data_IF_418079987968
#
_entry.id   IF_418079987968
#
_cell.length_a   1.000
_cell.length_b   1.000
_cell.length_c   1.000
_cell.angle_alpha   90.00
_cell.angle_beta   90.00
_cell.angle_gamma   90.00
#
_symmetry.space_group_name_H-M   'P 1'
#
loop_
_entity.id
_entity.type
_entity.pdbx_description
1 polymer ?
#
# COMPACT_ATOMS: atom_id res chain seq x y z
N UNK A 1 26.69 6.60 -12.89
CA UNK A 1 26.20 7.11 -11.06
C UNK A 1 24.40 6.36 -11.40
N UNK A 2 24.27 6.04 -10.07
CA UNK A 2 23.52 4.71 -10.33
C UNK A 2 21.86 6.16 -10.14
N UNK A 3 20.95 5.79 -11.09
CA UNK A 3 19.81 6.90 -11.00
C UNK A 3 19.63 7.71 -9.63
N UNK A 4 19.11 7.00 -8.73
CA UNK A 4 18.79 7.52 -7.34
C UNK A 4 19.67 7.65 -6.52
N UNK A 5 20.95 7.47 -6.94
CA UNK A 5 21.89 8.20 -5.86
C UNK A 5 21.84 9.78 -6.60
N UNK A 6 22.18 9.70 -8.47
CA UNK A 6 22.59 10.80 -8.71
C UNK A 6 21.37 11.97 -8.40
N UNK A 7 20.10 11.46 -8.49
CA UNK A 7 18.83 12.14 -7.83
C UNK A 7 19.43 13.00 -6.76
N UNK A 8 19.64 11.99 -5.74
CA UNK A 8 19.58 12.49 -4.34
C UNK A 8 21.04 13.54 -4.12
N UNK A 9 22.08 13.63 -5.01
CA UNK A 9 23.59 14.27 -5.00
C UNK A 9 22.85 15.81 -5.69
N UNK A 10 22.03 15.60 -6.55
CA UNK A 10 21.42 16.78 -7.25
C UNK A 10 20.54 17.47 -6.03
N UNK A 11 19.87 16.67 -5.84
CA UNK A 11 18.99 17.30 -4.48
C UNK A 11 19.91 18.22 -3.30
N UNK A 12 20.46 17.35 -2.83
CA UNK A 12 21.47 17.44 -1.83
C UNK A 12 22.60 19.03 -2.20
N UNK A 13 22.96 19.08 -3.33
CA UNK A 13 23.23 20.64 -3.65
C UNK A 13 22.63 21.63 -3.62
N UNK A 14 20.87 21.65 -3.68
CA UNK A 14 20.50 22.40 -3.35
C UNK A 14 19.99 23.18 -1.69
N UNK A 15 20.30 24.27 -1.78
CA UNK A 15 20.48 24.51 -0.44
C UNK A 15 19.08 25.39 0.33
N UNK A 16 18.11 25.19 -0.23
CA UNK A 16 16.92 24.88 0.12
C UNK A 16 15.71 24.55 0.09
N UNK A 17 14.80 23.90 0.92
CA UNK A 17 14.09 22.93 0.98
C UNK A 17 12.52 23.43 -0.32
N UNK A 18 12.41 24.55 -0.46
CA UNK A 18 11.56 25.19 -1.11
C UNK A 18 12.48 24.90 -3.02
N UNK A 19 13.78 24.81 -3.31
CA UNK A 19 14.04 24.92 -4.65
C UNK A 19 14.12 23.35 -4.83
N UNK A 20 14.36 22.34 -3.91
CA UNK A 20 14.25 20.53 -4.15
C UNK A 20 12.86 20.44 -4.01
N UNK A 21 11.48 21.36 -3.74
CA UNK A 21 10.63 20.48 -4.43
C UNK A 21 9.90 21.08 -5.79
N UNK A 22 11.00 22.31 -5.42
CA UNK A 22 10.69 22.88 -6.80
C UNK A 22 11.54 21.82 -8.25
N UNK A 23 12.61 21.09 -7.96
CA UNK A 23 13.25 20.47 -8.66
C UNK A 23 12.55 19.04 -8.91
N UNK A 24 12.45 18.67 -7.76
CA UNK A 24 11.25 16.98 -7.57
C UNK A 24 10.23 17.39 -8.52
N UNK A 25 9.43 18.16 -8.50
CA UNK A 25 8.07 18.58 -9.30
C UNK A 25 8.62 18.75 -10.73
N UNK A 26 9.59 20.08 -11.27
CA UNK A 26 9.57 19.87 -12.59
C UNK A 26 10.25 18.60 -13.04
N UNK A 27 10.95 18.12 -12.66
CA UNK A 27 11.90 16.85 -13.01
C UNK A 27 10.73 15.87 -13.24
N UNK A 28 9.77 15.43 -12.45
CA UNK A 28 8.72 14.47 -12.35
C UNK A 28 8.38 14.80 -13.91
N UNK A 29 7.42 16.17 -13.62
CA UNK A 29 6.75 16.39 -14.79
C UNK A 29 7.25 16.42 -16.34
N UNK A 30 8.82 16.84 -16.39
CA UNK A 30 9.75 16.47 -17.48
C UNK A 30 9.41 15.05 -18.04
N UNK A 31 9.55 14.15 -17.13
CA UNK A 31 9.86 12.61 -17.36
C UNK A 31 8.47 11.61 -17.58
N UNK A 32 6.96 12.50 -17.42
CA UNK A 32 5.89 11.91 -17.66
C UNK A 32 5.88 12.72 -19.61
N UNK A 33 6.34 14.04 -19.81
CA UNK A 33 6.18 14.51 -20.97
C UNK A 33 7.00 13.38 -21.50
N UNK A 34 8.72 13.20 -21.67
CA UNK A 34 9.80 12.63 -22.42
C UNK A 34 9.23 10.99 -22.68
N UNK A 35 8.32 10.50 -21.16
CA UNK A 35 7.87 9.09 -21.92
C UNK A 35 6.68 9.67 -22.72
N UNK A 36 5.73 10.37 -22.71
CA UNK A 36 4.78 10.46 -23.29
C UNK A 36 5.12 10.84 -25.25
N UNK A 37 6.22 11.40 -24.96
CA UNK A 37 7.25 11.92 -26.60
C UNK A 37 7.50 10.25 -26.86
N UNK A 38 7.70 9.54 -26.32
CA UNK A 38 8.30 7.82 -26.74
C UNK A 38 7.09 7.24 -26.95
N UNK A 39 6.06 7.12 -26.01
CA UNK A 39 5.61 6.10 -26.15
C UNK A 39 4.35 6.93 -27.27
N UNK A 40 3.90 7.84 -27.40
CA UNK A 40 3.03 8.42 -28.05
C UNK A 40 1.56 8.42 -27.50
N UNK A 41 1.45 7.88 -26.16
CA UNK A 41 0.08 7.84 -25.57
C UNK A 41 0.78 9.15 -24.49
N UNK A 42 -0.94 8.98 -24.10
CA UNK A 42 -1.30 9.69 -22.65
C UNK A 42 -0.49 8.76 -21.69
N UNK A 43 -0.12 9.53 -20.31
CA UNK A 43 0.54 8.49 -19.68
C UNK A 43 -0.11 9.45 -18.21
N UNK A 44 -1.02 7.90 -17.87
CA UNK A 44 -1.32 7.90 -16.06
C UNK A 44 -0.53 7.26 -14.94
N UNK A 45 -0.42 7.99 -13.84
CA UNK A 45 0.83 7.44 -12.82
C UNK A 45 -0.35 7.28 -11.78
N UNK A 46 0.02 5.86 -11.13
CA UNK A 46 -0.96 5.75 -10.15
C UNK A 46 0.63 5.18 -9.06
N UNK A 47 0.88 6.11 -7.84
CA UNK A 47 2.16 5.48 -7.08
C UNK A 47 1.58 6.05 -5.74
N UNK A 48 1.99 4.70 -4.55
CA UNK A 48 1.39 4.52 -3.32
C UNK A 48 3.04 4.43 -2.59
N UNK A 49 3.07 4.99 -1.88
CA UNK A 49 4.19 4.90 -0.80
C UNK A 49 3.82 3.12 -0.01
N UNK A 50 4.81 2.42 -0.42
CA UNK A 50 4.80 0.85 0.67
C UNK A 50 5.83 1.16 2.20
N UNK A 51 6.29 2.43 2.48
CA UNK A 51 7.22 2.46 3.79
C UNK A 51 6.20 3.15 4.94
N UNK A 52 5.40 4.12 4.71
CA UNK A 52 4.75 4.14 5.64
C UNK A 52 3.77 3.76 6.41
N UNK A 53 3.09 2.54 5.51
CA UNK A 53 2.52 1.20 6.18
C UNK A 53 1.15 1.76 7.14
N UNK A 54 0.38 2.91 5.99
CA UNK A 54 -0.84 3.05 6.18
C UNK A 54 -2.01 2.50 5.23
N UNK A 55 -2.91 2.23 5.81
CA UNK A 55 -4.16 1.71 5.29
C UNK A 55 -4.36 2.46 3.59
N UNK A 56 -4.47 3.95 3.92
CA UNK A 56 -4.74 4.80 2.81
C UNK A 56 -3.60 4.48 1.37
N UNK A 57 -2.63 3.84 1.80
CA UNK A 57 -1.58 3.50 0.25
C UNK A 57 -2.31 2.15 -0.57
N UNK A 58 -3.23 1.27 0.41
CA UNK A 58 -3.96 0.23 -0.37
C UNK A 58 -4.88 0.57 -1.18
N UNK A 59 -5.69 -0.03 -2.09
CA UNK A 59 -6.29 0.38 -3.37
C UNK A 59 -8.03 0.66 -2.85
N UNK A 60 -8.03 1.59 -2.40
CA UNK A 60 -9.54 1.94 -1.75
C UNK A 60 -10.69 2.24 -3.15
N UNK A 61 -11.91 2.80 -2.27
CA UNK A 61 -12.91 3.06 -2.82
C UNK A 61 -12.85 4.44 -3.45
N UNK A 62 -12.23 5.39 -2.72
CA UNK A 62 -11.83 6.68 -2.77
C UNK A 62 -10.84 6.65 -3.86
N UNK A 63 -10.41 6.01 -4.14
CA UNK A 63 -9.34 5.87 -5.27
C UNK A 63 -10.41 6.15 -6.95
N UNK A 64 -11.37 5.72 -7.04
CA UNK A 64 -12.37 5.84 -8.14
C UNK A 64 -12.31 7.31 -8.12
N UNK A 65 -12.62 8.32 -7.22
CA UNK A 65 -12.97 9.71 -7.64
C UNK A 65 -11.34 10.38 -8.02
N UNK A 66 -10.51 9.95 -7.40
CA UNK A 66 -9.39 10.32 -7.91
C UNK A 66 -8.62 9.76 -9.44
N UNK A 67 -9.07 8.60 -9.49
CA UNK A 67 -9.27 7.99 -11.57
C UNK A 67 -10.03 8.52 -12.15
N UNK A 68 -11.05 8.90 -11.53
CA UNK A 68 -12.15 10.06 -12.39
C UNK A 68 -11.50 11.02 -12.84
N UNK A 69 -10.88 11.78 -12.21
CA UNK A 69 -9.96 12.98 -12.58
C UNK A 69 -9.09 13.10 -13.37
N UNK A 70 -8.04 12.09 -13.11
CA UNK A 70 -6.72 12.39 -14.14
C UNK A 70 -7.18 11.54 -15.41
N UNK A 71 -8.50 10.86 -15.44
CA UNK A 71 -8.62 10.68 -17.11
C UNK A 71 -9.18 11.13 -17.65
N UNK A 72 -9.92 12.76 -17.45
CA UNK A 72 -10.41 13.81 -18.09
C UNK A 72 -9.32 14.40 -19.17
N UNK A 73 -9.62 14.56 -20.53
CA UNK A 73 -8.95 15.12 -21.56
C UNK A 73 -7.77 13.93 -21.73
N UNK A 74 -7.47 13.34 -21.82
CA UNK A 74 -6.63 12.12 -22.69
C UNK A 74 -7.46 11.27 -24.04
N UNK A 75 -6.45 11.45 -24.55
CA UNK A 75 -6.92 10.10 -25.36
C UNK A 75 -7.66 8.68 -25.39
N UNK A 76 -8.87 8.50 -26.01
CA UNK A 76 -9.33 7.42 -25.83
C UNK A 76 -8.76 6.03 -26.28
N UNK A 77 -8.06 6.51 -27.44
CA UNK A 77 -7.19 5.06 -28.91
C UNK A 77 -6.27 4.30 -27.67
N UNK A 78 -5.61 5.03 -26.70
CA UNK A 78 -4.91 4.64 -25.83
C UNK A 78 -4.22 5.23 -24.89
N UNK A 79 -3.83 4.75 -23.39
CA UNK A 79 -2.86 5.28 -22.75
C UNK A 79 -2.13 4.59 -21.51
N UNK A 80 -0.93 5.05 -21.31
CA UNK A 80 -0.06 4.17 -20.95
C UNK A 80 -0.20 4.39 -19.46
N UNK A 81 -0.21 3.32 -18.19
CA UNK A 81 -0.79 3.44 -17.32
C UNK A 81 0.93 2.90 -16.08
N UNK A 82 1.15 4.09 -15.56
CA UNK A 82 2.80 3.68 -14.66
C UNK A 82 1.87 3.30 -13.47
N UNK A 83 1.82 2.21 -12.50
CA UNK A 83 1.52 1.68 -11.65
C UNK A 83 2.81 1.08 -10.66
N UNK A 84 2.75 1.65 -9.10
CA UNK A 84 3.13 1.37 -8.33
C UNK A 84 2.56 1.04 -6.94
N UNK A 85 2.11 -0.08 -6.34
CA UNK A 85 0.92 -0.58 -5.40
C UNK A 85 1.28 -1.95 -4.73
N UNK A 86 0.99 -2.12 -3.68
CA UNK A 86 1.18 -3.02 -2.22
C UNK A 86 -0.47 -3.26 -3.02
N UNK A 87 -1.77 -3.22 -3.44
CA UNK A 87 -2.63 -3.88 -3.72
C UNK A 87 -3.93 -3.25 -2.90
N UNK A 88 -5.02 -3.83 -2.48
CA UNK A 88 -5.92 -3.61 -1.63
C UNK A 88 -6.66 -4.04 -1.94
N UNK A 89 -7.98 -3.86 -2.25
CA UNK A 89 -9.63 -4.00 -2.32
C UNK A 89 -9.60 -4.61 -3.92
N UNK A 90 -10.10 -5.92 -4.19
CA UNK A 90 -10.76 -6.36 -5.45
C UNK A 90 -11.58 -5.62 -6.02
N UNK A 91 -12.66 -5.27 -5.29
CA UNK A 91 -14.29 -4.65 -5.52
C UNK A 91 -14.24 -3.08 -6.11
N UNK A 92 -12.95 -2.27 -5.27
CA UNK A 92 -12.66 -1.23 -5.23
C UNK A 92 -11.37 -1.37 -6.88
N UNK A 93 -10.83 -2.16 -7.10
CA UNK A 93 -10.74 -2.31 -8.28
C UNK A 93 -11.34 -2.76 -9.59
N UNK A 94 -11.97 -3.53 -9.15
CA UNK A 94 -12.90 -3.69 -10.18
C UNK A 94 -13.86 -2.64 -10.95
N UNK A 95 -14.42 -1.57 -9.67
CA UNK A 95 -14.77 -0.56 -10.30
C UNK A 95 -13.87 0.11 -10.78
N UNK A 96 -12.74 0.40 -10.56
CA UNK A 96 -11.48 1.27 -11.44
C UNK A 96 -11.55 0.75 -12.71
N UNK A 97 -10.96 -0.62 -12.70
CA UNK A 97 -11.32 -1.24 -14.19
C UNK A 97 -12.04 -1.07 -15.18
N UNK A 98 -13.42 -1.32 -14.70
CA UNK A 98 -14.40 -0.87 -15.33
C UNK A 98 -14.93 0.52 -15.84
N UNK A 99 -14.57 1.20 -15.37
CA UNK A 99 -14.49 2.53 -15.80
C UNK A 99 -13.35 3.01 -16.88
N UNK A 100 -11.66 2.58 -16.33
CA UNK A 100 -10.62 3.07 -17.17
C UNK A 100 -11.04 2.09 -18.36
N UNK A 101 -11.85 0.98 -18.69
CA UNK A 101 -12.09 -0.03 -19.75
C UNK A 101 -13.02 0.75 -20.58
N UNK A 102 -14.24 1.64 -20.24
CA UNK A 102 -14.74 2.44 -20.21
C UNK A 102 -14.49 3.92 -21.61
N UNK A 103 -13.54 3.91 -20.78
CA UNK A 103 -13.18 5.44 -21.05
C UNK A 103 -11.97 5.06 -22.39
N UNK A 104 -10.72 3.89 -22.36
CA UNK A 104 -10.07 3.78 -23.16
C UNK A 104 -9.93 2.23 -24.07
N UNK A 105 -9.50 2.35 -25.64
CA UNK A 105 -9.34 1.13 -26.12
C UNK A 105 -8.82 0.40 -25.80
N UNK A 106 -7.71 0.81 -25.53
CA UNK A 106 -6.44 0.37 -25.23
C UNK A 106 -5.95 0.78 -24.11
N UNK A 107 -5.26 -0.33 -23.21
CA UNK A 107 -4.46 0.22 -21.55
C UNK A 107 -3.07 -0.71 -21.59
N UNK A 108 -2.37 0.22 -21.69
CA UNK A 108 -1.08 -0.50 -21.63
C UNK A 108 -0.53 -0.11 -20.31
N UNK A 109 -0.25 -0.87 -19.03
CA UNK A 109 0.57 -1.01 -18.03
C UNK A 109 2.23 -1.11 -17.53
N UNK A 110 2.80 -0.20 -17.11
CA UNK A 110 3.86 -0.20 -16.77
C UNK A 110 4.69 0.10 -15.70
N UNK A 111 5.24 -1.31 -14.97
CA UNK A 111 5.46 -1.99 -13.53
C UNK A 111 6.74 -1.30 -13.50
N UNK A 112 7.31 -0.04 -12.65
CA UNK A 112 8.24 0.17 -12.61
C UNK A 112 9.49 -0.20 -12.05
N UNK A 113 8.83 -0.97 -10.33
CA UNK A 113 9.34 -2.00 -9.62
C UNK A 113 8.05 -2.91 -8.96
N UNK A 114 6.68 -2.86 -8.19
CA UNK A 114 6.06 -3.78 -8.15
C UNK A 114 4.53 -3.01 -8.41
N UNK A 115 3.92 -3.79 -8.60
CA UNK A 115 2.49 -4.44 -8.78
C UNK A 115 1.99 -5.42 -8.12
N UNK A 116 1.20 -5.56 -6.62
CA UNK A 116 1.23 -6.62 -5.64
C UNK A 116 -0.42 -6.68 -5.87
N UNK A 117 -1.08 -8.20 -5.17
CA UNK A 117 -2.46 -8.52 -5.11
C UNK A 117 -3.22 -7.15 -5.93
N UNK A 118 -4.60 -6.57 -5.31
CA UNK A 118 -5.53 -6.21 -6.58
C UNK A 118 -4.78 -5.34 -7.54
N UNK A 119 -3.12 -4.98 -7.37
CA UNK A 119 -3.13 -3.79 -8.27
C UNK A 119 -2.30 -5.20 -9.40
N UNK A 120 -1.60 -5.75 -9.44
CA UNK A 120 -1.82 -7.63 -10.22
C UNK A 120 -2.46 -7.25 -10.70
N UNK A 121 -3.85 -7.70 -10.07
CA UNK A 121 -5.38 -7.68 -10.89
C UNK A 121 -5.64 -6.69 -11.85
N UNK A 122 -5.55 -5.38 -11.16
CA UNK A 122 -5.51 -4.54 -12.31
C UNK A 122 -4.57 -4.03 -13.35
N UNK A 123 -3.29 -4.58 -13.04
CA UNK A 123 -2.86 -4.55 -14.28
C UNK A 123 -2.55 -5.97 -15.23
N UNK A 124 -3.35 -6.55 -14.78
CA UNK A 124 -3.64 -7.63 -15.88
C UNK A 124 -5.23 -7.82 -16.93
N UNK A 125 -5.76 -6.37 -16.46
CA UNK A 125 -6.87 -5.93 -16.94
C UNK A 125 -6.35 -4.98 -18.26
N UNK A 126 -4.55 -5.30 -18.21
CA UNK A 126 -4.36 -4.54 -19.40
C UNK A 126 -4.11 -5.31 -20.89
N UNK A 127 -4.15 -4.50 -22.06
CA UNK A 127 -3.59 -4.97 -22.78
C UNK A 127 -2.27 -5.97 -22.99
N UNK A 128 -1.34 -5.10 -22.57
CA UNK A 128 -0.15 -5.50 -22.66
C UNK A 128 0.42 -4.95 -20.98
N UNK A 129 1.82 -5.70 -20.39
CA UNK A 129 2.44 -4.93 -19.56
C UNK A 129 4.08 -5.04 -19.83
N UNK A 130 4.41 -3.68 -19.31
CA UNK A 130 5.86 -3.62 -19.51
C UNK A 130 6.69 -3.96 -18.53
N UNK A 131 7.87 -4.34 -18.16
CA UNK A 131 8.01 -4.97 -16.98
C UNK A 131 9.88 -4.86 -17.83
N UNK A 132 10.55 -4.65 -16.58
CA UNK A 132 12.28 -5.13 -16.70
C UNK A 132 12.26 -5.99 -15.28
N UNK A 133 13.78 -5.95 -15.15
CA UNK A 133 14.94 -7.11 -14.18
C UNK A 133 14.32 -6.29 -12.85
N UNK A 134 13.92 -5.12 -12.78
CA UNK A 134 13.28 -4.70 -11.31
C UNK A 134 11.98 -4.78 -10.72
N UNK A 135 11.00 -5.29 -11.81
CA UNK A 135 10.16 -4.95 -12.06
C UNK A 135 9.05 -6.55 -11.81
N UNK A 136 8.31 -6.51 -10.99
CA UNK A 136 7.51 -7.55 -10.03
C UNK A 136 6.07 -7.38 -9.85
N UNK A 137 5.28 -8.32 -10.63
CA UNK A 137 3.86 -8.66 -10.24
C UNK A 137 3.88 -9.56 -8.51
N UNK A 138 2.35 -9.70 -8.12
CA UNK A 138 2.40 -10.79 -7.02
C UNK A 138 1.53 -11.74 -6.85
N UNK A 139 1.02 -12.59 -5.80
CA UNK A 139 0.18 -13.59 -6.28
C UNK A 139 -1.18 -13.07 -5.84
N UNK A 140 -2.51 -13.09 -6.69
CA UNK A 140 -3.43 -12.23 -6.20
C UNK A 140 -4.77 -13.34 -5.53
N UNK A 141 -3.80 -14.81 -4.48
CA UNK A 141 -4.29 -14.94 -3.62
C UNK A 141 -5.08 -14.12 -2.44
N UNK A 142 -6.35 -13.92 -2.14
CA UNK A 142 -6.91 -13.05 -0.95
C UNK A 142 -6.71 -13.56 0.17
N UNK A 143 -6.44 -12.07 1.08
CA UNK A 143 -6.19 -12.37 2.71
C UNK A 143 -7.54 -11.87 3.17
N UNK A 144 -7.89 -12.54 3.99
CA UNK A 144 -9.01 -12.15 5.21
C UNK A 144 -8.90 -11.75 6.19
N UNK A 145 -8.91 -10.76 6.52
CA UNK A 145 -8.42 -9.90 8.48
C UNK A 145 -9.35 -10.86 9.44
N UNK A 146 -7.97 -11.26 10.04
CA UNK A 146 -9.21 -11.90 11.26
C UNK A 146 -8.25 -11.44 12.59
N UNK A 147 -8.84 -10.99 13.05
CA UNK A 147 -8.02 -10.75 14.43
C UNK A 147 -7.30 -9.58 14.66
N UNK A 148 -7.20 -8.49 13.57
CA UNK A 148 -6.14 -7.35 13.19
C UNK A 148 -5.08 -8.34 12.15
N UNK A 149 -4.98 -9.52 11.66
CA UNK A 149 -3.88 -9.93 10.79
C UNK A 149 -4.50 -10.30 9.68
N UNK A 150 -4.28 -10.06 8.44
CA UNK A 150 -4.00 -10.42 6.99
C UNK A 150 -3.68 -12.36 7.08
N UNK A 151 -4.77 -13.19 6.64
CA UNK A 151 -4.33 -14.57 6.75
C UNK A 151 -4.81 -14.78 5.08
N UNK A 152 -4.28 -16.11 4.31
CA UNK A 152 -4.89 -16.57 3.39
C UNK A 152 -5.79 -17.09 3.24
N UNK A 153 -6.94 -17.13 2.36
CA UNK A 153 -7.60 -17.49 2.61
C UNK A 153 -7.65 -19.08 2.45
N UNK A 154 -6.60 -19.78 1.09
CA UNK A 154 -6.44 -20.56 0.90
C UNK A 154 -6.07 -21.79 2.49
N UNK A 155 -5.03 -20.79 3.20
CA UNK A 155 -4.60 -21.42 4.16
C UNK A 155 -5.62 -22.08 5.37
N UNK A 156 -6.93 -21.14 5.57
CA UNK A 156 -8.15 -20.97 6.19
C UNK A 156 -8.96 -22.72 5.99
N UNK A 157 -9.11 -22.68 4.81
CA UNK A 157 -9.56 -23.53 3.88
C UNK A 157 -8.70 -24.90 4.05
N UNK A 158 -7.98 -24.81 3.97
CA UNK A 158 -6.81 -25.64 4.44
C UNK A 158 -6.78 -26.36 5.65
N UNK A 159 -6.54 -25.43 6.90
CA UNK A 159 -6.75 -25.62 8.34
C UNK A 159 -7.92 -26.55 8.15
N UNK A 160 -8.91 -26.24 7.96
CA UNK A 160 -10.62 -26.74 7.87
C UNK A 160 -10.81 -28.21 7.61
N UNK A 161 -10.39 -28.16 5.79
CA UNK A 161 -10.15 -29.86 5.89
C UNK A 161 -9.48 -30.62 6.18
N UNK A 162 -8.38 -30.12 7.07
CA UNK A 162 -7.17 -31.07 7.66
C UNK A 162 -8.02 -31.06 9.03
N UNK A 163 -8.59 -30.60 10.01
CA UNK A 163 -9.28 -30.89 11.07
C UNK A 163 -11.00 -31.36 10.74
N UNK A 164 -10.85 -31.54 9.64
CA UNK A 164 -12.53 -32.56 9.69
C UNK A 164 -11.48 -33.97 9.62
N UNK A 165 -10.25 -34.04 8.50
CA UNK A 165 -9.90 -34.75 7.90
C UNK A 165 -9.52 -36.02 9.18
N UNK A 166 -8.38 -34.90 10.48
CA UNK A 166 -8.11 -35.37 11.48
C UNK A 166 -9.85 -36.21 12.22
N UNK A 167 -10.47 -35.59 12.57
CA UNK A 167 -11.60 -35.67 13.27
C UNK A 167 -12.10 -37.03 12.92
N UNK A 168 -12.18 -36.89 11.71
CA UNK A 168 -13.22 -37.66 10.89
C UNK A 168 -11.96 -39.18 11.62
N UNK A 169 -11.17 -39.16 11.01
CA UNK A 169 -10.29 -40.37 11.03
C UNK A 169 -9.48 -40.63 12.67
N UNK A 170 -9.57 -39.81 13.73
CA UNK A 170 -9.36 -40.21 14.99
C UNK A 170 -10.41 -40.70 16.22
N UNK A 171 -11.56 -40.05 15.08
CA UNK A 171 -12.35 -40.52 16.08
C UNK A 171 -12.60 -39.12 16.94
N UNK A 172 -13.70 -38.91 17.64
CA UNK A 172 -13.87 -37.72 18.67
C UNK A 172 -13.27 -37.00 19.89
N UNK A 173 -12.78 -38.18 20.23
CA UNK A 173 -11.84 -38.11 21.47
C UNK A 173 -10.76 -36.96 21.13
N UNK A 174 -10.41 -36.84 19.92
CA UNK A 174 -9.25 -35.29 19.67
C UNK A 174 -10.52 -33.99 19.51
N UNK A 175 -11.77 -33.85 19.46
CA UNK A 175 -12.06 -33.35 19.62
C UNK A 175 -11.95 -31.92 20.24
N UNK A 176 -11.85 -32.33 22.24
CA UNK A 176 -11.54 -31.24 22.87
C UNK A 176 -10.17 -30.36 22.44
N UNK A 177 -9.10 -31.14 21.77
CA UNK A 177 -7.92 -30.11 21.60
C UNK A 177 -7.97 -29.46 20.38
N UNK A 178 -9.20 -29.76 19.60
CA UNK A 178 -9.55 -28.69 18.48
C UNK A 178 -10.73 -27.71 18.54
N UNK A 179 -11.48 -27.82 19.73
CA UNK A 179 -12.51 -26.96 19.63
C UNK A 179 -11.70 -25.46 20.23
N UNK A 180 -10.89 -25.19 20.98
CA UNK A 180 -10.52 -24.24 21.32
C UNK A 180 -9.79 -23.50 19.68
N UNK A 181 -9.56 -24.09 19.34
CA UNK A 181 -8.68 -23.83 17.59
C UNK A 181 -10.18 -23.30 16.88
N UNK A 182 -11.05 -24.27 16.55
CA UNK A 182 -12.28 -23.60 16.04
C UNK A 182 -13.25 -22.51 16.70
N UNK A 183 -13.63 -22.26 17.77
CA UNK A 183 -13.91 -21.30 18.24
C UNK A 183 -13.60 -19.98 18.18
N UNK A 184 -12.05 -19.85 17.52
CA UNK A 184 -11.58 -18.64 16.88
C UNK A 184 -12.32 -17.98 15.62
N UNK A 185 -13.37 -18.92 14.98
CA UNK A 185 -13.57 -18.68 13.74
C UNK A 185 -14.94 -18.89 13.68
N UNK A 186 -15.81 -17.42 12.84
CA UNK A 186 -17.24 -17.78 12.87
C UNK A 186 -17.35 -18.61 11.32
N UNK A 187 -18.90 -19.03 11.41
CA UNK A 187 -18.89 -20.26 10.83
C UNK A 187 -19.02 -20.18 9.00
N UNK A 188 -19.39 -18.74 9.18
CA UNK A 188 -19.39 -18.51 7.40
C UNK A 188 -18.03 -17.70 7.31
N UNK A 189 -16.72 -17.76 7.83
CA UNK A 189 -15.53 -17.97 7.49
C UNK A 189 -15.41 -18.21 6.36
N UNK A 190 -15.02 -19.68 5.98
CA UNK A 190 -15.03 -20.65 5.20
C UNK A 190 -15.66 -20.45 4.03
N UNK A 191 -17.01 -20.07 4.17
CA UNK A 191 -17.66 -19.19 2.48
C UNK A 191 -16.95 -17.92 2.46
N UNK A 192 -16.10 -16.75 2.80
CA UNK A 192 -16.24 -15.99 2.69
C UNK A 192 -14.62 -16.06 1.74
N UNK A 193 -13.83 -17.40 2.40
CA UNK A 193 -12.57 -17.35 2.30
C UNK A 193 -12.67 -17.99 0.74
N UNK A 194 -13.54 -18.92 0.06
CA UNK A 194 -14.11 -19.89 -1.30
C UNK A 194 -14.78 -18.44 -2.14
N UNK A 195 -15.45 -17.50 -1.86
CA UNK A 195 -15.75 -16.41 -2.52
C UNK A 195 -14.93 -15.97 -2.56
N UNK A 196 -14.09 -15.02 -1.95
CA UNK A 196 -13.07 -14.03 -2.33
C UNK A 196 -11.73 -15.26 -3.35
N UNK A 197 -11.38 -16.18 -3.16
CA UNK A 197 -10.89 -16.88 -4.13
C UNK A 197 -11.10 -16.91 -5.30
N UNK A 198 -12.78 -17.48 -5.33
CA UNK A 198 -13.25 -17.50 -6.67
C UNK A 198 -13.88 -16.14 -7.93
N UNK A 199 -13.88 -15.19 -6.39
CA UNK A 199 -14.03 -13.53 -6.99
C UNK A 199 -12.78 -12.98 -7.95
N UNK A 200 -11.37 -13.29 -7.26
CA UNK A 200 -9.81 -12.74 -7.62
C UNK A 200 -9.84 -13.77 -9.03
N UNK A 201 -10.34 -15.11 -8.87
CA UNK A 201 -9.94 -16.12 -9.96
C UNK A 201 -10.55 -15.26 -11.05
N UNK A 202 -11.90 -15.24 -10.99
CA UNK A 202 -13.09 -14.53 -12.05
C UNK A 202 -12.62 -13.71 -12.95
N UNK A 203 -12.18 -12.45 -11.62
CA UNK A 203 -12.22 -10.99 -12.19
C UNK A 203 -10.95 -11.20 -13.10
N UNK A 204 -9.77 -11.35 -12.56
CA UNK A 204 -8.69 -11.76 -13.77
C UNK A 204 -8.61 -12.91 -15.00
N UNK A 205 -9.02 -14.15 -14.74
CA UNK A 205 -9.92 -14.59 -16.13
C UNK A 205 -10.64 -13.74 -17.11
N UNK A 206 -11.55 -13.06 -16.59
CA UNK A 206 -12.51 -12.14 -17.31
C UNK A 206 -12.06 -10.99 -18.23
N UNK A 207 -10.72 -10.42 -17.69
CA UNK A 207 -10.28 -9.52 -17.72
C UNK A 207 -9.13 -9.61 -19.23
N UNK A 208 -8.52 -11.20 -18.79
CA UNK A 208 -7.44 -11.16 -19.98
C UNK A 208 -7.89 -12.11 -20.76
N UNK A 209 -9.64 -12.83 -20.40
CA UNK A 209 -10.14 -13.17 -21.88
C UNK A 209 -10.65 -11.79 -22.93
N UNK A 210 -11.37 -10.81 -21.98
CA UNK A 210 -11.81 -9.74 -22.65
C UNK A 210 -11.00 -8.78 -23.51
N UNK A 211 -9.63 -8.69 -22.83
CA UNK A 211 -9.19 -7.26 -23.15
C UNK A 211 -7.42 -8.13 -24.01
N UNK A 212 -6.52 -9.03 -22.83
CA UNK A 212 -5.23 -8.83 -22.89
C UNK A 212 -5.02 -9.86 -24.63
N UNK A 213 -6.03 -11.02 -24.29
CA UNK A 213 -6.21 -12.26 -25.30
C UNK A 213 -7.56 -12.02 -26.18
N UNK A 214 -7.60 -10.69 -26.21
CA UNK A 214 -8.61 -10.36 -26.99
C UNK A 214 -8.34 -10.86 -28.49
N UNK A 215 -9.41 -11.73 -29.33
CA UNK A 215 -9.25 -12.26 -30.76
C UNK A 215 -8.14 -13.63 -30.65
N UNK A 216 -7.83 -13.96 -29.59
CA UNK A 216 -7.12 -15.37 -29.50
C UNK A 216 -7.93 -16.79 -29.22
N UNK A 217 -8.21 -17.36 -30.07
CA UNK A 217 -8.79 -18.65 -30.40
C UNK A 217 -9.09 -19.38 -28.67
N UNK A 218 -7.99 -19.46 -27.53
CA UNK A 218 -7.71 -19.67 -26.84
C UNK A 218 -7.72 -19.28 -25.29
N UNK A 219 -8.20 -17.75 -26.05
CA UNK A 219 -8.27 -16.70 -24.94
C UNK A 219 -8.75 -17.22 -23.24
N UNK A 220 -9.99 -17.84 -23.80
CA UNK A 220 -10.89 -18.03 -22.12
C UNK A 220 -10.26 -19.74 -21.16
N UNK A 221 -9.16 -19.96 -22.10
CA UNK A 221 -7.95 -21.11 -21.48
C UNK A 221 -6.60 -20.62 -21.29
N UNK A 222 -6.07 -19.86 -21.83
CA UNK A 222 -5.05 -18.83 -21.02
C UNK A 222 -5.05 -18.28 -20.09
N UNK A 223 -6.49 -17.37 -19.94
CA UNK A 223 -6.98 -16.49 -18.83
C UNK A 223 -6.90 -17.52 -18.17
N UNK A 224 -8.18 -18.45 -17.99
CA UNK A 224 -8.16 -19.51 -16.92
C UNK A 224 -6.64 -20.36 -16.18
N UNK A 225 -6.06 -20.67 -17.17
CA UNK A 225 -4.40 -21.17 -16.48
C UNK A 225 -3.75 -20.17 -15.75
N UNK A 226 -3.86 -18.88 -15.97
CA UNK A 226 -2.92 -17.56 -15.71
C UNK A 226 -3.82 -17.47 -14.30
N UNK A 227 -5.24 -16.87 -14.63
CA UNK A 227 -5.83 -16.80 -13.32
C UNK A 227 -5.78 -17.73 -11.83
N UNK A 228 -5.71 -18.90 -12.24
CA UNK A 228 -5.50 -19.91 -11.39
C UNK A 228 -4.19 -20.02 -10.82
N UNK A 229 -3.16 -20.20 -12.01
CA UNK A 229 -1.82 -19.86 -11.17
C UNK A 229 -1.55 -19.17 -10.60
N UNK A 230 -1.64 -17.79 -10.72
CA UNK A 230 -1.32 -16.68 -9.93
C UNK A 230 -2.37 -16.48 -8.52
N UNK A 231 -3.36 -17.29 -8.46
CA UNK A 231 -3.96 -17.81 -6.80
C UNK A 231 -3.92 -18.63 -6.42
N UNK A 232 -3.07 -19.63 -6.94
CA UNK A 232 -2.46 -20.62 -6.17
C UNK A 232 -1.24 -20.25 -5.31
N UNK A 233 -1.52 -20.30 -3.86
CA UNK A 233 -1.31 -20.06 -2.76
C UNK A 233 -0.24 -20.72 -2.13
N UNK A 234 -0.14 -22.42 -2.43
CA UNK A 234 0.34 -23.90 -1.97
C UNK A 234 1.50 -23.62 -3.52
N UNK A 235 1.13 -23.07 -4.51
CA UNK A 235 2.40 -22.75 -5.15
C UNK A 235 3.37 -21.66 -4.95
N UNK A 236 2.48 -20.42 -4.97
CA UNK A 236 3.56 -19.53 -4.31
C UNK A 236 3.75 -19.28 -2.97
N UNK A 237 3.37 -20.18 -1.94
CA UNK A 237 3.94 -20.07 -0.34
C UNK A 237 3.72 -18.95 0.30
N UNK A 238 3.79 -17.53 0.13
CA UNK A 238 3.66 -16.23 0.33
C UNK A 238 2.80 -15.38 -0.83
N UNK A 239 1.99 -14.61 -0.37
CA UNK A 239 1.17 -13.25 -0.96
C UNK A 239 2.50 -12.41 -1.24
N UNK A 240 3.91 -12.14 -0.82
CA UNK A 240 4.69 -11.30 -1.03
C UNK A 240 5.61 -11.69 -2.14
N UNK A 241 5.52 -12.99 -2.76
CA UNK A 241 6.58 -13.55 -3.36
C UNK A 241 6.60 -12.41 -4.55
N UNK A 242 7.77 -12.58 -5.33
CA UNK A 242 7.78 -11.74 -6.57
C UNK A 242 7.82 -12.71 -7.77
N UNK A 243 6.71 -12.41 -8.37
CA UNK A 243 6.94 -13.05 -10.10
C UNK A 243 7.39 -11.85 -10.78
N UNK A 244 8.66 -11.94 -10.91
CA UNK A 244 9.49 -11.38 -12.39
C UNK A 244 9.03 -11.40 -14.00
N UNK A 245 9.57 -10.82 -14.32
CA UNK A 245 9.47 -10.66 -15.84
C UNK A 245 9.41 -12.07 -16.63
N UNK A 246 10.78 -13.11 -16.12
CA UNK A 246 10.52 -14.31 -16.58
C UNK A 246 10.10 -15.30 -16.42
N UNK A 247 8.94 -15.31 -15.12
CA UNK A 247 8.37 -15.93 -14.75
C UNK A 247 6.66 -15.52 -15.06
N UNK A 248 6.59 -14.55 -15.13
CA UNK A 248 5.62 -13.51 -15.66
C UNK A 248 5.36 -14.01 -17.53
N UNK A 249 6.64 -13.97 -18.21
CA UNK A 249 6.06 -14.39 -19.64
C UNK A 249 5.94 -16.53 -19.95
N UNK A 250 6.80 -16.73 -18.69
CA UNK A 250 6.65 -18.76 -18.41
C UNK A 250 5.01 -18.67 -18.28
N UNK A 251 4.67 -18.29 -17.26
CA UNK A 251 3.44 -18.67 -16.99
C UNK A 251 1.90 -17.93 -18.60
N UNK A 252 2.57 -17.45 -18.99
CA UNK A 252 1.91 -16.87 -20.85
C UNK A 252 1.28 -15.22 -20.30
N UNK A 253 2.02 -14.80 -19.54
CA UNK A 253 1.54 -13.22 -19.31
C UNK A 253 1.63 -12.33 -20.93
N UNK A 254 0.92 -11.42 -21.08
CA UNK A 254 1.85 -10.65 -22.57
C UNK A 254 3.02 -9.69 -21.93
N UNK A 255 3.92 -10.00 -21.84
CA UNK A 255 4.81 -8.60 -21.14
C UNK A 255 5.80 -8.87 -22.44
N UNK A 256 5.77 -7.04 -22.28
CA UNK A 256 6.99 -6.66 -23.64
C UNK A 256 8.22 -6.00 -22.50
N UNK A 257 9.49 -6.81 -22.93
CA UNK A 257 11.08 -6.47 -21.83
C UNK A 257 11.32 -4.76 -22.56
N UNK A 258 10.90 -4.06 -20.89
CA UNK A 258 11.16 -2.53 -21.33
C UNK A 258 13.18 -2.80 -21.42
N UNK A 259 13.50 -3.48 -20.99
CA UNK A 259 15.34 -3.94 -21.64
C UNK A 259 15.54 -3.41 -23.11
N UNK A 260 14.64 -3.55 -23.68
CA UNK A 260 14.70 -4.06 -25.29
C UNK A 260 14.81 -2.57 -25.74
N UNK A 261 13.94 -1.91 -25.27
CA UNK A 261 13.49 0.11 -25.11
C UNK A 261 14.00 0.91 -23.89
N UNK A 262 15.75 0.98 -24.19
CA UNK A 262 16.57 1.38 -23.42
C UNK A 262 16.21 2.69 -22.87
N UNK A 263 15.98 3.75 -23.86
CA UNK A 263 15.44 4.96 -24.04
C UNK A 263 14.03 5.26 -22.76
N UNK A 264 13.08 4.08 -23.11
CA UNK A 264 11.35 4.24 -22.26
C UNK A 264 12.34 3.72 -20.74
N UNK A 265 13.14 2.72 -20.84
CA UNK A 265 13.35 1.89 -19.49
C UNK A 265 13.92 3.25 -18.36
N UNK A 266 14.69 3.90 -18.77
CA UNK A 266 15.58 5.06 -18.58
C UNK A 266 14.74 5.80 -17.83
N UNK A 267 13.66 6.39 -18.88
CA UNK A 267 12.84 7.54 -18.14
C UNK A 267 12.03 6.82 -17.48
N UNK A 268 11.36 5.95 -17.50
CA UNK A 268 10.27 4.83 -16.23
C UNK A 268 11.24 5.17 -15.18
N UNK A 269 12.60 4.80 -15.10
CA UNK A 269 13.30 4.69 -13.88
C UNK A 269 13.61 5.79 -13.22
N UNK A 270 13.55 7.12 -14.58
CA UNK A 270 13.79 8.11 -13.69
C UNK A 270 13.03 8.65 -12.63
N UNK A 271 11.59 8.50 -13.06
CA UNK A 271 10.46 9.30 -12.63
C UNK A 271 9.76 8.21 -11.57
N UNK A 272 10.05 6.58 -11.09
CA UNK A 272 10.16 6.12 -10.20
C UNK A 272 10.86 6.68 -9.19
N UNK A 273 12.30 6.70 -9.48
CA UNK A 273 12.97 6.94 -8.23
C UNK A 273 12.94 8.61 -8.10
N UNK A 274 12.53 9.71 -8.77
CA UNK A 274 12.14 10.74 -8.10
C UNK A 274 10.48 10.79 -7.04
N UNK A 275 9.93 9.77 -7.74
CA UNK A 275 8.45 9.86 -7.31
C UNK A 275 8.57 9.07 -5.96
N UNK A 276 9.51 8.11 -5.54
CA UNK A 276 10.06 7.79 -4.37
C UNK A 276 10.66 8.53 -3.16
N UNK A 277 11.60 9.50 -4.06
CA UNK A 277 11.95 10.64 -3.14
C UNK A 277 11.14 11.67 -2.55
N UNK A 278 9.75 11.83 -3.74
CA UNK A 278 8.80 13.11 -3.32
C UNK A 278 8.06 12.14 -2.25
N UNK A 279 7.63 11.09 -1.84
CA UNK A 279 6.90 10.39 -0.76
C UNK A 279 7.93 10.00 0.29
N UNK A 280 9.01 9.81 -0.06
CA UNK A 280 9.85 10.01 1.51
C UNK A 280 10.57 11.00 2.23
N UNK A 281 10.18 12.26 1.06
CA UNK A 281 10.65 13.87 1.84
C UNK A 281 8.82 14.78 2.37
N UNK A 282 7.81 13.76 1.84
CA UNK A 282 6.76 14.44 2.04
C UNK A 282 5.95 13.47 3.06
N UNK A 283 4.51 14.08 3.80
CA UNK A 283 3.61 13.36 4.61
C UNK A 283 2.33 12.58 3.24
N UNK A 284 2.89 12.56 2.30
CA UNK A 284 1.88 12.06 0.56
C UNK A 284 2.00 10.70 1.03
N UNK A 285 1.14 9.48 0.91
CA UNK A 285 1.13 8.04 0.83
C UNK A 285 0.56 8.10 -0.56
N UNK A 286 -0.09 8.48 -1.13
CA UNK A 286 -0.44 8.29 -2.45
C UNK A 286 -0.95 9.25 -3.54
N UNK A 287 -0.67 9.19 -4.86
CA UNK A 287 -0.76 10.27 -5.56
C UNK A 287 -1.55 9.72 -7.08
N UNK A 288 -1.64 10.74 -7.92
CA UNK A 288 -2.35 10.20 -9.20
C UNK A 288 -2.25 11.44 -9.91
N UNK A 289 -1.79 11.30 -11.44
CA UNK A 289 -1.45 12.40 -11.94
C UNK A 289 -1.77 11.63 -13.15
N UNK A 290 -1.78 12.75 -14.15
CA UNK A 290 -1.58 12.43 -15.84
C UNK A 290 -0.57 13.47 -16.79
N UNK A 291 -0.76 13.02 -18.16
CA UNK A 291 0.15 14.00 -18.71
C UNK A 291 -0.10 15.13 -18.84
N UNK A 292 -1.60 15.60 -19.03
CA UNK A 292 -2.01 16.86 -18.91
C UNK A 292 -1.40 17.98 -17.83
N UNK A 293 -1.61 17.63 -16.51
CA UNK A 293 -0.97 18.03 -15.43
C UNK A 293 -2.02 18.46 -14.77
N UNK A 294 -2.48 17.20 -14.43
CA UNK A 294 -4.22 17.03 -13.28
C UNK A 294 -2.67 16.59 -12.15
N UNK A 295 -2.80 16.47 -11.28
CA UNK A 295 -2.08 16.02 -9.98
C UNK A 295 -2.54 16.30 -8.69
N UNK A 296 -2.68 15.10 -8.19
CA UNK A 296 -3.74 14.75 -6.76
C UNK A 296 -2.61 14.28 -5.72
N UNK A 297 -3.52 14.04 -4.83
CA UNK A 297 -2.57 13.70 -3.66
C UNK A 297 -3.04 13.09 -2.31
N UNK A 298 -2.83 12.05 -1.43
CA UNK A 298 -3.74 11.99 -0.54
C UNK A 298 -2.21 12.06 0.70
N UNK A 299 -2.41 12.37 1.69
CA UNK A 299 -1.93 12.75 2.99
C UNK A 299 -1.58 11.83 3.96
N UNK A 300 -1.06 11.65 4.50
CA UNK A 300 -1.38 10.83 6.08
C UNK A 300 -2.29 12.62 6.79
N UNK A 301 -3.20 12.05 7.44
CA UNK A 301 -3.80 12.80 8.12
C UNK A 301 -2.84 13.37 9.34
N UNK A 302 -2.81 14.97 9.64
CA UNK A 302 -1.75 15.40 10.55
C UNK A 302 -2.59 15.27 11.62
N UNK A 303 -2.18 13.99 12.84
CA UNK A 303 -3.10 13.83 13.65
C UNK A 303 -2.25 15.15 14.92
N UNK A 304 -3.03 16.46 15.04
CA UNK A 304 -2.80 17.07 16.30
C UNK A 304 -2.81 16.23 17.79
N UNK A 305 -1.66 16.22 17.63
CA UNK A 305 -1.68 15.48 19.56
C UNK A 305 -2.35 16.58 20.21
N UNK A 306 -3.80 16.37 20.88
CA UNK A 306 -4.07 17.50 21.92
C UNK A 306 -2.99 17.14 22.74
N UNK A 307 -2.01 17.73 23.00
CA UNK A 307 -1.53 17.58 24.33
C UNK A 307 -3.10 18.36 25.29
N UNK A 308 -3.19 17.16 26.67
CA UNK A 308 -3.72 17.91 27.67
C UNK A 308 -3.06 18.95 27.86
N UNK A 309 -4.52 20.27 28.38
CA UNK A 309 -3.60 21.74 28.77
C UNK A 309 -2.85 20.89 29.97
N UNK A 310 -1.55 21.34 29.92
CA UNK A 310 -0.77 21.64 31.39
C UNK A 310 -1.78 21.88 32.49
N UNK A 311 -1.86 20.47 33.83
CA UNK A 311 -2.47 21.33 34.90
C UNK A 311 -1.76 22.76 35.12
N UNK A 312 -3.32 23.50 35.67
CA UNK A 312 -2.18 24.61 35.99
C UNK A 312 -1.82 24.44 36.99
N UNK A 313 -0.82 24.86 37.77
CA UNK A 313 0.18 24.84 38.94
C UNK A 313 -0.67 25.12 40.03
N UNK A 314 -1.42 24.12 41.10
CA UNK A 314 -2.30 23.79 41.77
C UNK A 314 -1.79 25.07 42.67
N UNK A 315 -2.57 25.92 42.76
CA UNK A 315 -2.34 27.19 43.47
C UNK A 315 -3.20 27.25 44.69
N UNK A 316 -2.61 26.15 45.90
CA UNK A 316 -3.75 26.43 47.09
C UNK A 316 -4.26 27.34 47.61
N UNK A 317 -5.65 27.71 47.81
CA UNK A 317 -6.33 28.41 48.47
C UNK A 317 -5.85 29.14 49.76
N UNK A 318 -5.28 30.04 49.86
CA UNK A 318 -4.85 31.20 51.20
C UNK A 318 -5.30 30.65 52.45
N UNK A 319 -6.39 30.08 52.30
CA UNK A 319 -7.11 29.94 53.35
C UNK A 319 -6.71 28.38 54.40
N UNK A 320 -5.56 27.99 53.67
CA UNK A 320 -5.07 26.61 54.30
C UNK A 320 -3.97 27.38 54.88
N UNK A 321 -2.88 28.25 54.78
CA UNK A 321 -1.85 28.53 55.69
C UNK A 321 -2.02 28.98 57.45
N UNK A 322 -3.26 29.70 57.22
CA UNK A 322 -4.15 30.41 58.47
C UNK A 322 -4.06 29.45 59.57
N UNK A 323 -4.73 28.58 59.03
CA UNK A 323 -4.91 27.04 60.03
C UNK A 323 -3.64 26.26 60.59
N UNK A 324 -2.43 26.14 59.79
CA UNK A 324 -1.50 25.44 60.01
C UNK A 324 -0.46 26.40 60.61
N UNK A 325 -0.12 27.34 60.50
CA UNK A 325 0.65 28.68 61.46
C UNK A 325 -0.29 28.86 63.35
N UNK A 326 -1.91 28.30 63.37
CA UNK A 326 -1.61 28.34 64.58
C UNK A 326 -1.68 26.74 65.72
N UNK A 327 -1.42 25.74 64.18
CA UNK A 327 -1.31 24.75 65.04
C UNK A 327 0.16 24.30 65.32
N UNK A 328 1.04 25.47 64.73
CA UNK A 328 2.87 24.91 65.41
C UNK A 328 3.18 25.36 66.01
N UNK A 329 2.28 26.55 66.68
CA UNK A 329 2.73 27.88 67.59
C UNK A 329 2.28 26.60 69.28
N UNK A 330 1.21 25.96 69.22
CA UNK A 330 0.63 24.91 70.13
C UNK A 330 1.60 24.09 70.76
N UNK A 331 2.05 23.53 69.29
CA UNK A 331 3.00 22.34 70.15
C UNK A 331 4.21 22.28 69.93
N UNK A 332 4.79 23.70 69.54
CA UNK A 332 6.66 24.28 69.88
C UNK A 332 7.07 24.65 71.28
N UNK A 333 5.92 24.94 72.10
CA UNK A 333 5.38 25.67 73.78
C UNK A 333 5.56 24.39 74.59
N UNK A 334 5.06 22.92 73.89
CA UNK A 334 4.99 22.18 74.76
C UNK A 334 6.02 21.05 75.36
N UNK A 335 7.38 20.91 73.88
CA UNK A 335 8.19 20.51 74.01
C UNK A 335 9.53 21.13 73.78
N UNK A 336 10.28 21.63 74.98
CA UNK A 336 11.27 22.42 75.12
C UNK A 336 12.39 21.53 74.15
N UNK A 337 12.68 21.55 73.06
CA UNK A 337 13.84 21.81 72.58
C UNK A 337 14.71 23.11 72.05
N UNK A 338 15.47 23.79 73.10
CA UNK A 338 16.50 24.71 72.38
C UNK A 338 17.07 24.03 71.81
N UNK A 339 17.67 24.67 70.58
CA UNK A 339 19.38 24.59 69.80
C UNK A 339 19.19 25.49 69.61
N UNK A 340 20.44 25.67 69.74
CA UNK A 340 21.83 27.20 69.99
C UNK A 340 21.91 26.79 68.60
N UNK A 341 21.48 28.31 68.22
CA UNK A 341 22.65 28.99 66.96
C UNK A 341 23.98 28.85 66.96
N UNK A 342 24.70 28.59 66.22
CA UNK A 342 26.42 28.50 66.18
C UNK A 342 26.63 28.72 64.41
N UNK A 343 27.12 30.04 63.86
CA UNK A 343 27.16 30.32 62.66
C UNK A 343 28.75 29.54 61.97
N UNK A 344 28.70 28.81 60.83
CA UNK A 344 29.84 28.43 60.21
C UNK A 344 30.01 29.20 58.60
N UNK A 345 30.93 30.26 58.81
CA UNK A 345 31.60 30.82 57.68
C UNK A 345 32.37 29.83 56.72
N UNK A 346 32.27 29.54 55.78
CA UNK A 346 33.67 29.32 54.90
C UNK A 346 33.83 30.24 53.68
N UNK A 347 35.42 30.96 53.68
CA UNK A 347 35.76 31.80 52.69
C UNK A 347 36.01 30.77 51.01
#
# INVERSE_FOLDING_TARGET
>A
MPTFQRLLDELNKLPQPEKQVEYIDSFRKQKIKEIKEITKRDVLVYFSDLKKNHPAGAITWDDKTCFADIVEGLDKNGVDVIIHSPGGSAEATQSIVCMLREHFDNIRFIVPNMAKSAATMMVLSGDEILMDDRSELGPIDPQIQINGNFVPAQTLIDGFEEAKKVISEAGTDILPAYLPLLNKYDLHILQICENAKKLSEELVKDWLTKYMFKGDAKAAEKADGIAKNLADHKKWLSHGRPIGINEAKTIGIKVSDLRENMPLREKVWELYCVLEILLDRSPIIKLYENSNGVFLVKNIPFQQKFLPPNPLPFCPPERSVWRAKRAVSSVQNRFGFRQTNAPYRIY
#
